data_IF_860828433998
#
_entry.id   IF_860828433998
#
_cell.length_a   1.000
_cell.length_b   1.000
_cell.length_c   1.000
_cell.angle_alpha   90.00
_cell.angle_beta   90.00
_cell.angle_gamma   90.00
#
_symmetry.space_group_name_H-M   'P 1'
#
loop_
_entity.id
_entity.type
_entity.pdbx_description
1 polymer ?
#
# COMPACT_ATOMS: atom_id res chain seq x y z
N UNK A 1 -9.98 13.34 15.14
CA UNK A 1 -9.64 13.24 13.97
C UNK A 1 -8.03 13.79 13.34
N UNK A 2 -7.93 14.86 13.74
CA UNK A 2 -6.31 15.55 13.43
C UNK A 2 -5.13 14.74 13.61
N UNK A 3 -5.29 14.48 15.31
CA UNK A 3 -4.77 14.08 16.34
C UNK A 3 -3.89 12.44 15.59
N UNK A 4 -4.96 11.79 15.15
CA UNK A 4 -4.71 10.49 14.37
C UNK A 4 -4.11 10.31 13.07
N UNK A 5 -4.18 11.64 12.33
CA UNK A 5 -3.81 11.82 10.60
C UNK A 5 -2.15 12.06 11.36
N UNK A 6 -1.66 13.27 12.09
CA UNK A 6 -0.74 13.65 13.06
C UNK A 6 0.28 12.76 13.46
N UNK A 7 -0.56 11.49 14.04
CA UNK A 7 0.43 10.23 14.75
C UNK A 7 0.46 9.36 13.64
N UNK A 8 -0.07 9.35 12.81
CA UNK A 8 0.54 8.11 11.41
C UNK A 8 1.71 9.05 10.53
N UNK A 9 1.81 10.37 11.12
CA UNK A 9 3.22 10.95 10.48
C UNK A 9 4.21 10.93 10.93
N UNK A 10 4.22 10.47 12.88
CA UNK A 10 5.40 10.16 13.52
C UNK A 10 6.09 9.25 13.05
N UNK A 11 5.72 7.78 12.50
CA UNK A 11 6.93 7.17 12.12
C UNK A 11 7.64 7.96 10.54
N UNK A 12 7.25 8.73 9.95
CA UNK A 12 8.15 8.87 8.70
C UNK A 12 9.06 10.11 8.72
N UNK A 13 10.44 9.59 9.91
CA UNK A 13 11.26 9.89 9.92
C UNK A 13 12.43 10.18 8.72
N UNK A 14 12.56 10.86 8.04
CA UNK A 14 13.41 10.99 7.06
C UNK A 14 14.61 10.38 6.78
N UNK A 15 15.29 10.42 8.15
CA UNK A 15 16.38 10.19 7.97
C UNK A 15 16.44 8.23 8.01
N UNK A 16 15.61 7.95 8.63
CA UNK A 16 15.71 5.93 8.40
C UNK A 16 14.95 5.93 6.90
N UNK A 17 14.34 6.59 6.46
CA UNK A 17 13.81 6.34 4.84
C UNK A 17 15.01 6.39 3.89
N UNK A 18 16.55 7.13 4.42
CA UNK A 18 17.08 6.75 3.58
C UNK A 18 18.21 5.65 3.74
N UNK A 19 18.15 5.40 4.69
CA UNK A 19 18.97 3.97 5.64
C UNK A 19 18.21 2.72 5.27
N UNK A 20 16.87 2.57 4.76
CA UNK A 20 16.32 1.22 4.60
C UNK A 20 16.09 0.38 2.88
N UNK A 21 17.26 1.40 2.10
CA UNK A 21 16.87 1.15 0.79
C UNK A 21 16.34 0.09 0.15
N UNK A 22 17.38 -1.17 0.48
CA UNK A 22 17.15 -2.37 -0.28
C UNK A 22 15.52 -3.14 0.16
N UNK A 23 15.43 -3.21 1.58
CA UNK A 23 14.42 -3.52 2.40
C UNK A 23 12.70 -3.24 1.98
N UNK A 24 12.98 -1.36 1.57
CA UNK A 24 12.31 -0.89 1.18
C UNK A 24 11.55 -0.91 -0.69
N UNK A 25 12.71 -1.34 -1.20
CA UNK A 25 12.71 -1.77 -2.52
C UNK A 25 11.68 -3.54 -2.52
N UNK A 26 12.49 -4.09 -2.19
CA UNK A 26 12.05 -5.27 -2.13
C UNK A 26 10.63 -5.97 -1.03
N UNK A 27 10.57 -4.67 -0.15
CA UNK A 27 8.51 -4.60 0.36
C UNK A 27 7.69 -4.26 -1.23
N UNK A 28 8.14 -2.91 -1.39
CA UNK A 28 7.32 -2.39 -2.34
C UNK A 28 6.87 -3.84 -3.56
N UNK A 29 8.00 -3.81 -3.92
CA UNK A 29 7.58 -5.07 -4.96
C UNK A 29 6.80 -6.10 -4.67
N UNK A 30 7.54 -7.29 -3.59
CA UNK A 30 6.57 -8.01 -3.16
C UNK A 30 5.44 -7.98 -2.84
N UNK A 31 5.03 -6.82 -1.92
CA UNK A 31 3.57 -6.25 -1.52
C UNK A 31 2.92 -6.35 -3.52
N UNK A 32 3.19 -5.41 -4.13
CA UNK A 32 2.56 -5.07 -5.24
C UNK A 32 2.55 -5.90 -6.10
N UNK A 33 3.20 -6.75 -6.35
CA UNK A 33 3.30 -8.56 -7.04
C UNK A 33 2.40 -9.09 -5.96
N UNK A 34 2.12 -9.32 -4.98
CA UNK A 34 1.34 -10.39 -4.12
C UNK A 34 -0.18 -9.79 -4.29
N UNK A 35 -0.12 -8.15 -4.33
CA UNK A 35 -1.48 -8.00 -4.37
C UNK A 35 -2.13 -7.94 -5.84
N UNK A 36 -1.52 -7.50 -7.07
CA UNK A 36 -1.74 -7.75 -8.38
C UNK A 36 -2.20 -9.59 -8.46
N UNK A 37 -1.28 -10.38 -8.16
CA UNK A 37 -1.70 -11.63 -8.80
C UNK A 37 -2.63 -12.27 -8.03
N UNK A 38 -2.85 -11.94 -6.39
CA UNK A 38 -3.77 -12.65 -5.40
C UNK A 38 -5.09 -11.89 -5.89
N UNK A 39 -5.17 -10.78 -6.59
CA UNK A 39 -6.58 -10.32 -6.74
C UNK A 39 -6.72 -10.74 -8.20
N UNK A 40 -5.92 -10.97 -9.12
CA UNK A 40 -6.35 -11.63 -10.05
C UNK A 40 -6.88 -12.98 -10.22
N UNK A 41 -5.75 -13.79 -9.66
CA UNK A 41 -6.34 -15.02 -8.74
C UNK A 41 -7.79 -15.29 -8.22
N UNK A 42 -7.59 -14.56 -7.48
CA UNK A 42 -9.25 -15.10 -6.58
C UNK A 42 -10.06 -14.16 -7.47
N UNK A 43 -10.26 -13.22 -8.40
CA UNK A 43 -10.96 -13.18 -9.15
C UNK A 43 -11.19 -13.97 -10.27
N UNK A 44 -10.46 -14.86 -10.48
CA UNK A 44 -10.94 -15.95 -11.46
C UNK A 44 -11.02 -17.09 -10.64
N UNK A 45 -11.08 -17.00 -9.79
CA UNK A 45 -12.09 -18.28 -8.82
C UNK A 45 -12.93 -17.99 -8.52
N UNK A 46 -13.43 -16.91 -8.30
CA UNK A 46 -14.73 -16.09 -8.13
C UNK A 46 -15.72 -16.00 -9.35
N UNK A 47 -14.62 -16.61 -10.45
CA UNK A 47 -15.60 -16.05 -11.94
C UNK A 47 -15.56 -14.78 -12.12
N UNK A 48 -15.72 -13.82 -11.53
CA UNK A 48 -15.71 -12.56 -11.67
C UNK A 48 -15.31 -12.12 -12.95
N UNK A 49 -15.74 -10.47 -13.27
CA UNK A 49 -15.45 -9.89 -15.02
C UNK A 49 -13.98 -10.30 -15.43
N UNK A 50 -13.62 -9.87 -16.67
CA UNK A 50 -12.44 -10.23 -17.23
C UNK A 50 -11.60 -8.38 -16.64
N UNK A 51 -12.24 -7.24 -16.68
CA UNK A 51 -11.95 -6.15 -15.84
C UNK A 51 -11.40 -6.35 -14.66
N UNK A 52 -12.08 -7.24 -13.93
CA UNK A 52 -11.87 -7.20 -12.07
C UNK A 52 -10.82 -8.28 -12.06
N UNK A 53 -10.71 -9.26 -12.92
CA UNK A 53 -9.49 -10.01 -13.06
C UNK A 53 -8.40 -9.51 -13.39
N UNK A 54 -8.63 -8.23 -14.77
CA UNK A 54 -7.02 -7.50 -15.09
C UNK A 54 -6.78 -6.38 -14.15
N UNK A 55 -7.50 -5.64 -13.71
CA UNK A 55 -7.40 -4.34 -13.14
C UNK A 55 -7.10 -4.29 -11.71
N UNK A 56 -8.19 -4.96 -10.39
CA UNK A 56 -8.48 -4.94 -9.48
C UNK A 56 -7.35 -4.68 -8.72
N UNK A 57 -6.33 -5.73 -9.08
CA UNK A 57 -4.91 -5.64 -8.26
C UNK A 57 -4.09 -4.10 -8.18
N UNK A 58 -4.73 -3.49 -9.57
CA UNK A 58 -3.79 -1.76 -9.86
C UNK A 58 -4.31 -1.13 -8.65
N UNK A 59 -5.86 -1.15 -8.64
CA UNK A 59 -6.39 -0.49 -7.56
C UNK A 59 -6.11 -0.56 -6.13
N UNK A 60 -5.66 -1.63 -5.85
CA UNK A 60 -5.51 -2.08 -4.65
C UNK A 60 -4.10 -1.86 -4.27
N UNK A 61 -3.33 -1.57 -4.80
CA UNK A 61 -2.39 -0.71 -4.98
C UNK A 61 -2.07 0.49 -3.52
N UNK A 62 -2.65 1.50 -3.60
CA UNK A 62 -2.43 2.05 -2.72
C UNK A 62 -2.95 1.63 -1.06
N UNK A 63 -2.19 1.96 -0.07
CA UNK A 63 -2.12 1.54 1.31
C UNK A 63 -1.08 2.60 2.17
N UNK A 64 -1.69 3.04 3.46
CA UNK A 64 -0.75 3.87 4.39
C UNK A 64 -0.76 3.65 5.45
N UNK A 65 -2.22 3.90 6.02
CA UNK A 65 -2.58 3.84 7.52
C UNK A 65 -2.47 3.49 8.46
N UNK A 66 -3.08 1.76 7.85
CA UNK A 66 -3.00 0.86 8.79
C UNK A 66 -1.99 0.18 8.67
N UNK A 67 -0.86 0.02 7.75
CA UNK A 67 0.17 -0.82 8.20
C UNK A 67 1.33 0.01 9.22
N UNK A 68 1.26 1.42 9.26
CA UNK A 68 1.65 2.17 9.51
C UNK A 68 1.17 1.80 11.48
N UNK A 69 0.26 1.81 11.75
CA UNK A 69 -0.72 1.32 13.25
C UNK A 69 0.44 0.09 13.45
N UNK A 70 0.62 -0.48 12.50
CA UNK A 70 0.96 -2.36 12.92
C UNK A 70 2.29 -2.01 12.99
N UNK A 71 2.93 -1.22 12.11
CA UNK A 71 4.50 -0.73 12.40
C UNK A 71 4.66 -0.34 14.00
N UNK A 72 3.81 0.55 13.94
CA UNK A 72 4.11 1.26 15.47
C UNK A 72 4.31 0.18 16.48
N UNK A 73 2.90 -0.78 16.46
CA UNK A 73 2.80 -1.65 17.54
C UNK A 73 4.13 -2.91 17.74
N UNK A 74 4.58 -3.19 16.34
CA UNK A 74 5.90 -3.82 15.95
C UNK A 74 6.92 -3.60 17.04
N UNK A 75 7.31 -2.45 16.15
CA UNK A 75 8.16 -1.05 17.03
C UNK A 75 8.22 -1.06 18.72
N UNK A 76 7.09 -0.72 19.06
CA UNK A 76 7.18 -1.24 20.67
C UNK A 76 7.43 -2.20 20.96
N UNK A 77 6.82 -3.47 20.39
CA UNK A 77 7.15 -4.83 20.90
C UNK A 77 8.41 -5.05 20.78
N UNK A 78 9.46 -4.83 19.96
CA UNK A 78 10.97 -5.05 19.34
C UNK A 78 11.84 -4.10 19.97
N UNK A 79 11.65 -2.91 20.91
CA UNK A 79 12.45 -1.91 20.97
C UNK A 79 13.17 -2.39 21.98
N UNK A 80 12.87 -3.34 22.75
CA UNK A 80 13.42 -3.75 23.89
C UNK A 80 14.26 -4.78 23.57
N UNK A 81 13.99 -5.35 22.93
CA UNK A 81 14.70 -7.53 22.63
C UNK A 81 15.55 -7.44 20.92
N UNK A 82 15.22 -6.64 20.14
CA UNK A 82 15.80 -6.23 18.21
C UNK A 82 15.66 -4.75 18.37
N UNK A 83 16.63 -3.39 19.50
CA UNK A 83 15.75 -2.40 18.73
C UNK A 83 16.37 -2.14 16.64
N UNK A 84 17.42 -2.29 16.45
CA UNK A 84 17.97 -2.62 15.33
C UNK A 84 16.99 -2.75 14.21
N UNK A 85 16.22 -3.84 14.61
CA UNK A 85 15.12 -4.58 13.83
C UNK A 85 13.86 -3.78 13.78
N UNK A 86 13.49 -3.00 14.79
CA UNK A 86 12.34 -2.21 14.94
C UNK A 86 13.01 -0.62 14.40
N UNK A 87 13.72 0.07 14.25
CA UNK A 87 14.13 0.49 13.48
C UNK A 87 13.87 0.48 11.80
N UNK A 88 14.42 -0.84 11.37
CA UNK A 88 14.41 -1.50 10.01
C UNK A 88 12.82 -0.76 9.64
N UNK A 89 12.20 -2.18 10.52
CA UNK A 89 10.87 -1.84 9.96
C UNK A 89 10.16 -0.76 10.08
N UNK A 90 10.72 0.11 11.13
CA UNK A 90 10.17 1.53 10.86
C UNK A 90 10.26 2.32 9.55
N UNK A 91 11.48 2.49 9.32
CA UNK A 91 12.23 3.37 7.94
C UNK A 91 11.88 2.39 6.74
N UNK A 92 11.93 0.98 6.69
CA UNK A 92 10.94 0.24 5.57
C UNK A 92 9.75 0.92 5.40
N UNK A 93 8.84 0.60 6.45
CA UNK A 93 7.49 0.69 6.00
C UNK A 93 6.85 2.16 5.54
N UNK A 94 7.42 3.26 6.56
CA UNK A 94 7.38 4.37 6.68
C UNK A 94 7.38 4.96 5.08
N UNK A 95 8.75 4.42 4.21
CA UNK A 95 9.58 4.77 3.20
C UNK A 95 8.77 4.14 2.06
N UNK A 96 8.47 2.95 2.28
CA UNK A 96 7.30 2.23 1.52
C UNK A 96 6.11 2.95 1.42
N UNK A 97 6.31 3.25 2.32
CA UNK A 97 3.99 4.09 2.47
C UNK A 97 4.03 5.11 1.50
N UNK A 98 5.07 6.61 1.81
CA UNK A 98 5.29 7.06 1.17
C UNK A 98 5.37 7.29 -0.51
N UNK A 99 6.59 6.53 -0.98
CA UNK A 99 6.80 5.91 -2.61
C UNK A 99 6.12 5.35 -3.10
N UNK A 100 5.08 4.56 -2.51
CA UNK A 100 4.26 3.47 -2.94
C UNK A 100 2.72 4.13 -3.14
N UNK A 101 2.36 5.04 -2.04
CA UNK A 101 0.93 5.82 -2.40
C UNK A 101 1.43 7.01 -3.52
N UNK A 102 2.53 7.51 -3.55
CA UNK A 102 2.78 7.85 -5.31
C UNK A 102 2.47 7.26 -6.81
N UNK A 103 3.32 6.42 -6.50
CA UNK A 103 3.10 5.45 -7.60
C UNK A 103 1.54 4.88 -7.71
N UNK A 104 0.80 4.38 -6.73
CA UNK A 104 -0.07 3.59 -6.55
C UNK A 104 -1.21 4.45 -7.08
N UNK A 105 -1.35 5.55 -6.52
CA UNK A 105 -2.39 6.44 -7.12
C UNK A 105 -2.67 6.63 -8.38
N UNK A 106 -1.28 6.72 -9.46
CA UNK A 106 -1.26 6.75 -10.73
C UNK A 106 -2.29 5.17 -11.09
N UNK A 107 -1.20 4.14 -10.62
CA UNK A 107 -1.42 3.20 -11.25
C UNK A 107 -2.78 2.88 -11.00
N UNK A 108 -3.83 3.13 -10.13
CA UNK A 108 -4.95 3.64 -9.57
C UNK A 108 -5.92 3.92 -10.32
N UNK A 109 -5.80 5.15 -10.72
CA UNK A 109 -6.18 5.87 -12.09
C UNK A 109 -6.12 5.10 -13.29
N UNK A 110 -5.36 4.59 -13.86
CA UNK A 110 -5.29 3.34 -15.11
C UNK A 110 -6.22 2.54 -14.75
N UNK A 111 -6.16 1.85 -13.53
CA UNK A 111 -6.56 0.17 -13.44
C UNK A 111 -7.94 0.66 -13.95
N UNK A 112 -8.65 2.06 -13.28
CA UNK A 112 -10.08 2.31 -13.32
C UNK A 112 -10.60 2.87 -14.76
N UNK A 113 -9.70 3.43 -15.54
CA UNK A 113 -9.27 3.78 -16.67
C UNK A 113 -9.59 2.50 -18.12
N UNK A 114 -8.74 1.22 -17.72
CA UNK A 114 -8.59 0.31 -18.53
C UNK A 114 -9.48 -0.61 -18.11
N UNK A 115 -10.10 -0.48 -16.81
CA UNK A 115 -11.39 -1.32 -16.81
C UNK A 115 -12.56 -0.39 -17.36
N UNK A 116 -12.79 0.73 -18.04
CA UNK A 116 -13.72 1.61 -18.51
C UNK A 116 -14.21 2.02 -17.53
N UNK A 117 -14.50 2.63 -16.81
CA UNK A 117 -15.09 2.81 -15.36
C UNK A 117 -15.30 4.20 -14.68
N UNK A 118 -14.25 4.82 -15.22
CA UNK A 118 -14.55 6.03 -15.28
C UNK A 118 -15.63 6.98 -15.63
N UNK A 119 -16.71 6.60 -16.80
CA UNK A 119 -17.61 7.27 -17.56
C UNK A 119 -18.70 6.86 -17.06
N UNK A 120 -19.11 5.71 -16.73
CA UNK A 120 -20.30 5.05 -15.97
C UNK A 120 -21.08 5.19 -15.46
N UNK A 121 -20.74 6.10 -14.40
CA UNK A 121 -21.80 6.67 -13.11
C UNK A 121 -22.64 6.96 -13.77
N UNK A 122 -22.39 8.10 -15.06
CA UNK A 122 -23.85 8.88 -15.13
C UNK A 122 -25.16 7.78 -15.81
N UNK A 123 -25.10 6.93 -15.87
CA UNK A 123 -26.42 6.09 -16.52
C UNK A 123 -27.06 5.75 -14.93
N UNK A 124 -27.02 6.05 -13.93
CA UNK A 124 -27.58 6.00 -12.35
C UNK A 124 -28.99 6.75 -12.15
N UNK A 125 -29.03 7.48 -13.07
CA UNK A 125 -29.76 8.72 -12.75
C UNK A 125 -31.19 8.64 -13.98
N UNK A 126 -31.64 7.35 -14.60
CA UNK A 126 -32.95 7.51 -15.56
C UNK A 126 -33.56 5.94 -14.79
#
# INVERSE_FOLDING_TARGET
MIAVILNLGAPLDFHLIFGAGIFTLVYIVSRGLGKYFSARFGAKITKSPKTVQKYLGLTLLPHSGVSLVFTGIAVTTLSKSAPESAQIIQGTIAAAAVINEIIAVIMAKKGFEWAGEFNKIASWEE
#
